data_IF_281567529434
#
_entry.id   IF_281567529434
#
_cell.length_a   1.000
_cell.length_b   1.000
_cell.length_c   1.000
_cell.angle_alpha   90.00
_cell.angle_beta   90.00
_cell.angle_gamma   90.00
#
_symmetry.space_group_name_H-M   'P 1'
#
loop_
_entity.id
_entity.type
_entity.pdbx_description
1 polymer ?
#
# COMPACT_ATOMS: atom_id res chain seq x y z
N UNK A 1 -2.41 24.45 -20.37
CA UNK A 1 -2.61 24.45 -18.99
C UNK A 1 -3.22 23.50 -18.73
N UNK A 2 -3.97 22.92 -19.08
CA UNK A 2 -5.20 21.47 -18.76
C UNK A 2 -4.59 20.51 -19.17
N UNK A 3 -3.27 20.21 -19.66
CA UNK A 3 -2.22 19.08 -19.55
C UNK A 3 -1.58 18.99 -18.35
N UNK A 4 -1.17 20.06 -17.94
CA UNK A 4 -0.25 20.71 -16.79
C UNK A 4 -0.52 20.25 -15.55
N UNK A 5 -2.31 20.58 -15.42
CA UNK A 5 -2.76 20.32 -13.83
C UNK A 5 -3.00 18.88 -14.14
N UNK A 6 -3.30 18.24 -14.83
CA UNK A 6 -3.15 16.86 -14.80
C UNK A 6 -2.09 16.24 -14.47
N UNK A 7 -1.27 16.67 -13.63
CA UNK A 7 -0.14 15.82 -12.46
C UNK A 7 0.73 16.65 -12.29
N UNK A 8 0.76 17.70 -12.77
CA UNK A 8 1.63 19.19 -11.69
C UNK A 8 0.48 20.06 -11.52
N UNK A 9 -0.91 19.97 -10.99
CA UNK A 9 -1.74 20.62 -10.57
C UNK A 9 -1.45 21.73 -9.47
N UNK A 10 -0.63 21.27 -8.06
CA UNK A 10 -0.33 21.94 -7.64
C UNK A 10 0.65 23.51 -7.73
N UNK A 11 1.29 23.61 -9.06
CA UNK A 11 2.21 24.22 -9.39
C UNK A 11 1.21 25.92 -10.01
N UNK A 12 -0.03 25.37 -10.72
CA UNK A 12 -0.76 26.22 -11.03
C UNK A 12 -2.16 26.74 -11.31
N UNK A 13 -1.75 26.69 -10.03
CA UNK A 13 -3.11 27.40 -8.90
C UNK A 13 -3.85 26.32 -8.37
N UNK A 14 -4.94 27.31 -7.69
CA UNK A 14 -5.74 26.47 -6.72
C UNK A 14 -6.98 26.16 -7.22
N UNK A 15 -7.29 24.20 -7.64
CA UNK A 15 -8.33 23.77 -7.62
C UNK A 15 -9.64 23.77 -6.91
N UNK A 16 -10.73 24.76 -7.22
CA UNK A 16 -11.84 24.92 -6.80
C UNK A 16 -12.81 23.59 -6.80
N UNK A 17 -12.84 22.78 -7.75
CA UNK A 17 -13.74 21.41 -8.16
C UNK A 17 -13.09 20.99 -8.98
N UNK A 18 -13.16 19.61 -8.75
CA UNK A 18 -13.50 18.26 -9.71
C UNK A 18 -14.81 17.55 -10.37
N UNK A 19 -14.91 17.21 -11.57
CA UNK A 19 -15.92 16.34 -12.33
C UNK A 19 -14.92 15.36 -12.78
N UNK A 20 -15.66 14.13 -12.17
CA UNK A 20 -15.04 12.48 -12.05
C UNK A 20 -16.16 12.00 -12.76
N UNK A 21 -16.08 11.02 -13.59
CA UNK A 21 -16.95 9.87 -14.43
C UNK A 21 -17.51 9.12 -12.79
N UNK A 22 -18.52 8.50 -12.57
CA UNK A 22 -18.57 7.64 -11.49
C UNK A 22 -19.33 6.81 -12.20
N UNK A 23 -18.88 5.73 -11.44
CA UNK A 23 -19.49 4.48 -11.83
C UNK A 23 -19.59 3.68 -10.97
N UNK A 24 -20.59 2.71 -11.40
CA UNK A 24 -21.44 1.99 -10.06
C UNK A 24 -20.65 0.94 -9.29
N UNK A 25 -20.52 1.26 -7.71
CA UNK A 25 -19.31 0.22 -6.83
C UNK A 25 -20.52 -0.52 -6.37
N UNK A 26 -20.19 -1.85 -5.45
CA UNK A 26 -20.18 -2.44 -5.15
C UNK A 26 -20.44 -1.86 -3.51
N UNK A 27 -21.56 -2.11 -2.74
CA UNK A 27 -21.57 -1.27 -1.50
C UNK A 27 -20.50 -1.77 0.02
N UNK A 28 -20.29 -3.24 -0.43
CA UNK A 28 -19.02 -3.93 0.24
C UNK A 28 -17.88 -4.12 -0.14
N UNK A 29 -16.79 -4.03 0.50
CA UNK A 29 -15.48 -5.16 -0.28
C UNK A 29 -15.09 -5.70 1.08
N UNK A 30 -13.73 -6.80 1.11
CA UNK A 30 -13.61 -7.36 1.94
C UNK A 30 -11.83 -6.52 1.84
N UNK A 31 -11.55 -6.24 2.89
CA UNK A 31 -10.83 -5.35 3.34
C UNK A 31 -10.24 -5.24 4.78
N UNK A 32 -8.97 -5.09 4.83
CA UNK A 32 -8.05 -4.88 6.34
C UNK A 32 -6.88 -5.10 6.50
N UNK A 33 -5.82 -4.99 7.26
CA UNK A 33 -4.73 -5.68 7.67
C UNK A 33 -4.82 -6.84 8.46
N UNK A 34 -3.71 -7.46 7.72
CA UNK A 34 -3.22 -8.79 8.48
C UNK A 34 -2.06 -8.36 8.81
N UNK A 35 -1.18 -8.79 10.46
CA UNK A 35 -0.45 -8.49 10.63
C UNK A 35 0.51 -9.53 11.31
N UNK A 36 1.93 -9.56 10.98
CA UNK A 36 3.14 -10.59 10.52
C UNK A 36 3.97 -10.02 11.53
N UNK A 37 4.94 -11.41 12.42
CA UNK A 37 6.51 -11.43 12.34
C UNK A 37 7.10 -11.08 11.42
N UNK A 38 8.56 -10.18 11.63
CA UNK A 38 9.22 -9.74 10.54
C UNK A 38 9.83 -11.48 10.05
N UNK A 39 10.00 -12.49 10.61
CA UNK A 39 10.02 -14.20 9.98
C UNK A 39 9.14 -14.34 8.84
N UNK A 40 8.24 -13.76 8.78
CA UNK A 40 6.99 -14.34 8.05
C UNK A 40 7.64 -13.37 6.05
N UNK A 41 8.82 -12.43 6.18
CA UNK A 41 8.90 -11.34 5.12
C UNK A 41 9.18 -12.63 3.77
N UNK A 42 9.75 -13.36 4.04
CA UNK A 42 10.23 -13.88 2.62
C UNK A 42 9.26 -14.88 1.92
N UNK A 43 8.24 -15.29 2.45
CA UNK A 43 6.83 -15.87 2.36
C UNK A 43 5.99 -14.79 1.81
N UNK A 44 5.77 -13.61 2.80
CA UNK A 44 5.16 -12.27 1.86
C UNK A 44 5.21 -12.11 0.50
N UNK A 45 7.17 -12.01 0.25
CA UNK A 45 7.38 -11.33 -0.70
C UNK A 45 7.33 -12.00 -1.71
N UNK A 46 6.85 -13.93 -1.89
CA UNK A 46 6.70 -14.71 -2.38
C UNK A 46 5.35 -14.79 -2.72
N UNK A 47 4.52 -14.15 -2.16
CA UNK A 47 2.91 -14.49 -2.34
C UNK A 47 2.99 -12.65 -3.33
N UNK A 48 3.81 -11.64 -2.91
CA UNK A 48 3.55 -10.44 -3.53
C UNK A 48 3.97 -10.64 -5.25
N UNK A 49 5.04 -11.68 -5.41
CA UNK A 49 5.37 -11.96 -7.19
C UNK A 49 4.51 -12.74 -7.47
N UNK A 50 3.74 -13.99 -6.77
CA UNK A 50 2.63 -14.34 -7.27
C UNK A 50 1.61 -13.32 -7.34
N UNK A 51 0.65 -12.70 -6.61
CA UNK A 51 -0.02 -11.54 -6.31
C UNK A 51 -0.02 -10.75 -8.38
N UNK A 52 1.19 -10.15 -8.32
CA UNK A 52 1.53 -9.75 -10.01
C UNK A 52 1.21 -10.70 -10.84
N UNK A 53 0.58 -11.76 -10.91
CA UNK A 53 0.60 -12.89 -12.13
C UNK A 53 -0.82 -13.28 -12.11
N UNK A 54 -1.46 -13.08 -10.77
CA UNK A 54 -3.05 -13.92 -10.58
C UNK A 54 -4.37 -12.57 -10.50
N UNK A 55 -3.35 -11.68 -10.22
CA UNK A 55 -4.05 -10.16 -9.95
C UNK A 55 -5.35 -10.36 -11.30
N UNK A 56 -6.73 -10.00 -11.29
CA UNK A 56 -7.60 -9.74 -12.24
C UNK A 56 -8.04 -7.85 -12.21
N UNK A 57 -7.53 -7.38 -11.50
CA UNK A 57 -8.23 -6.02 -11.25
C UNK A 57 -8.82 -6.01 -10.01
N UNK A 58 -9.36 -6.81 -9.21
CA UNK A 58 -10.47 -6.98 -8.59
C UNK A 58 -9.70 -6.41 -6.86
N UNK A 59 -8.15 -7.23 -6.73
CA UNK A 59 -7.51 -7.40 -5.55
C UNK A 59 -6.30 -6.09 -5.72
N UNK A 60 -6.23 -5.70 -4.38
CA UNK A 60 -5.32 -5.18 -3.98
C UNK A 60 -4.32 -5.46 -2.65
N UNK A 61 -2.85 -5.32 -3.05
CA UNK A 61 -2.21 -5.73 -1.48
C UNK A 61 -0.92 -4.33 -1.49
N UNK A 62 -1.15 -3.96 0.17
CA UNK A 62 -0.28 -2.74 0.32
C UNK A 62 0.68 -3.81 1.38
N UNK A 63 1.59 -3.94 1.41
CA UNK A 63 2.59 -4.91 2.50
C UNK A 63 3.82 -3.90 2.65
N UNK A 64 4.57 -3.93 3.95
CA UNK A 64 5.59 -3.41 4.76
C UNK A 64 5.92 -3.36 6.06
N UNK A 65 6.54 -2.53 6.21
CA UNK A 65 6.89 -2.27 7.56
C UNK A 65 6.40 -1.35 8.43
N UNK A 66 6.65 -1.24 10.00
CA UNK A 66 6.06 -0.70 10.58
C UNK A 66 6.05 -1.32 12.05
N UNK A 67 6.54 -0.37 13.17
CA UNK A 67 6.26 -0.75 14.14
C UNK A 67 5.05 -0.05 15.47
N UNK A 68 4.26 0.01 15.22
CA UNK A 68 2.60 0.76 15.53
C UNK A 68 2.82 0.26 17.00
N UNK A 69 2.18 1.75 18.38
CA UNK A 69 2.10 1.83 19.24
C UNK A 69 1.05 1.14 19.59
N UNK A 70 0.74 0.38 21.09
CA UNK A 70 1.78 0.48 22.32
C UNK A 70 2.89 -0.58 21.97
N UNK A 71 2.99 -1.53 21.59
CA UNK A 71 4.08 -2.49 21.34
C UNK A 71 5.22 -1.61 21.07
N UNK A 72 5.66 -0.89 20.04
CA UNK A 72 6.62 -0.51 19.48
C UNK A 72 7.79 -1.27 18.82
N UNK A 73 6.81 -2.58 18.67
CA UNK A 73 8.16 -3.96 17.69
C UNK A 73 7.89 -3.51 16.33
N UNK A 74 8.52 -4.49 15.87
CA UNK A 74 9.01 -4.11 14.23
C UNK A 74 8.03 -5.44 13.73
N UNK A 75 6.76 -4.99 12.59
CA UNK A 75 6.02 -5.92 12.22
C UNK A 75 6.00 -5.81 10.98
N UNK A 76 5.45 -6.85 10.23
CA UNK A 76 5.20 -6.34 8.48
C UNK A 76 3.64 -6.52 8.71
N UNK A 77 3.24 -5.53 7.95
CA UNK A 77 1.60 -4.97 7.52
C UNK A 77 1.49 -6.05 6.31
N UNK A 78 0.39 -6.67 6.04
CA UNK A 78 -0.63 -6.52 5.08
C UNK A 78 -1.85 -6.14 4.73
N UNK A 79 -1.88 -5.26 4.15
CA UNK A 79 -3.24 -4.23 3.66
C UNK A 79 -3.71 -4.79 2.80
N UNK A 80 -4.97 -5.78 3.03
CA UNK A 80 -5.70 -6.72 1.46
C UNK A 80 -6.69 -6.05 1.22
N UNK A 81 -7.51 -5.87 -0.04
CA UNK A 81 -8.35 -5.32 -0.65
C UNK A 81 -8.72 -6.18 -1.49
N UNK A 82 -9.99 -6.61 -1.69
CA UNK A 82 -10.82 -7.61 -2.53
C UNK A 82 -12.00 -6.86 -2.85
N UNK A 83 -12.61 -6.54 -4.31
CA UNK A 83 -13.94 -6.26 -4.96
C UNK A 83 -15.15 -7.24 -5.06
N UNK A 84 -15.58 -8.01 -3.66
CA UNK A 84 -16.07 -8.92 -3.71
C UNK A 84 -16.29 -9.24 -2.30
N UNK A 85 -16.73 -10.57 -2.44
CA UNK A 85 -17.14 -11.55 -0.79
C UNK A 85 -16.14 -11.25 0.31
N UNK A 86 -16.39 -11.73 0.99
CA UNK A 86 -15.63 -11.96 2.21
C UNK A 86 -15.11 -13.66 1.70
N UNK A 87 -15.84 -14.81 1.10
CA UNK A 87 -15.50 -16.06 0.92
C UNK A 87 -14.13 -15.90 -0.44
N UNK A 88 -14.70 -15.29 -1.26
CA UNK A 88 -13.71 -15.02 -2.33
C UNK A 88 -12.77 -14.10 -1.97
N UNK A 89 -12.37 -13.21 -1.26
CA UNK A 89 -11.52 -12.40 -0.54
C UNK A 89 -10.43 -13.42 -0.03
N UNK A 90 -11.43 -13.96 0.99
CA UNK A 90 -10.12 -15.05 2.11
C UNK A 90 -9.55 -16.16 0.99
N UNK A 91 -10.56 -17.16 0.08
CA UNK A 91 -10.01 -17.62 -1.18
C UNK A 91 -9.02 -16.98 -2.18
N UNK A 92 -8.89 -15.63 -2.45
CA UNK A 92 -7.82 -15.25 -3.29
C UNK A 92 -6.11 -15.14 -2.06
N UNK A 93 -6.75 -14.67 -1.01
CA UNK A 93 -5.44 -14.42 0.25
C UNK A 93 -4.65 -15.76 0.90
N UNK A 94 -5.77 -16.61 0.80
CA UNK A 94 -5.47 -18.12 1.65
C UNK A 94 -3.53 -17.78 1.71
N UNK A 95 -2.72 -18.36 0.82
CA UNK A 95 -1.61 -18.33 1.02
C UNK A 95 -1.17 -16.89 1.93
N UNK A 96 -1.68 -15.71 2.42
CA UNK A 96 -1.50 -14.66 3.12
C UNK A 96 -2.03 -15.91 4.97
N UNK A 97 -3.18 -15.68 4.63
CA UNK A 97 -3.72 -16.59 6.13
C UNK A 97 -3.27 -17.65 6.43
N UNK A 98 -2.92 -18.35 5.65
CA UNK A 98 -1.85 -19.68 5.52
C UNK A 98 -0.27 -19.78 6.42
N UNK A 99 0.00 -18.30 6.39
CA UNK A 99 1.48 -17.83 6.99
C UNK A 99 0.94 -17.63 8.38
N UNK A 100 -0.16 -17.61 8.93
CA UNK A 100 0.07 -17.32 10.76
C UNK A 100 -0.01 -15.77 11.06
N UNK A 101 -0.78 -14.86 10.21
CA UNK A 101 -0.53 -13.33 11.30
C UNK A 101 -1.15 -13.50 12.36
N UNK A 102 -0.62 -12.97 13.61
CA UNK A 102 -0.23 -12.59 14.76
C UNK A 102 -2.03 -11.81 14.84
N UNK A 103 -2.27 -10.83 13.80
CA UNK A 103 -3.49 -10.24 14.21
C UNK A 103 -4.37 -10.41 12.86
N UNK A 104 -5.80 -10.51 12.60
CA UNK A 104 -6.28 -10.85 11.35
C UNK A 104 -7.50 -9.47 11.99
N UNK A 105 -7.37 -8.22 11.07
CA UNK A 105 -8.65 -7.47 11.24
C UNK A 105 -9.32 -7.40 9.80
N UNK A 106 -9.47 -8.15 8.76
CA UNK A 106 -9.89 -8.24 7.81
C UNK A 106 -11.72 -8.32 7.48
N UNK A 107 -11.99 -7.56 7.10
CA UNK A 107 -13.78 -7.91 7.21
C UNK A 107 -14.27 -7.33 6.05
N UNK A 108 -15.68 -7.56 5.92
CA UNK A 108 -16.50 -6.99 5.03
C UNK A 108 -16.81 -5.47 5.72
N UNK A 109 -16.22 -4.49 5.05
CA UNK A 109 -16.08 -2.83 5.17
C UNK A 109 -17.00 -2.26 4.08
N UNK A 110 -17.81 -1.34 4.42
CA UNK A 110 -18.38 -0.25 3.26
C UNK A 110 -17.10 0.42 2.65
N UNK A 111 -17.43 0.31 1.41
CA UNK A 111 -16.56 1.10 0.54
C UNK A 111 -15.69 2.29 0.53
N UNK A 112 -16.65 3.06 1.24
CA UNK A 112 -16.50 4.90 1.27
C UNK A 112 -15.35 4.51 2.67
N UNK A 113 -15.39 3.52 3.49
CA UNK A 113 -14.48 3.65 4.54
C UNK A 113 -12.95 3.05 4.10
N UNK A 114 -13.06 2.87 2.90
CA UNK A 114 -11.75 1.72 2.90
C UNK A 114 -10.23 2.59 2.64
N UNK A 115 -10.53 3.73 2.63
CA UNK A 115 -9.47 5.35 2.65
C UNK A 115 -9.08 5.30 4.11
N UNK A 116 -10.10 5.18 4.84
CA UNK A 116 -9.85 5.48 6.33
C UNK A 116 -9.09 4.53 7.11
N UNK A 117 -8.68 2.94 6.65
CA UNK A 117 -7.88 2.08 6.81
C UNK A 117 -6.45 2.46 7.11
N UNK A 118 -5.69 3.28 6.76
CA UNK A 118 -4.94 4.00 7.10
C UNK A 118 -4.89 5.54 7.61
N UNK A 119 -6.08 5.80 8.64
CA UNK A 119 -5.99 6.56 9.22
C UNK A 119 -5.22 7.10 10.34
N UNK A 120 -4.90 6.30 11.18
CA UNK A 120 -3.53 6.38 12.15
C UNK A 120 -2.68 6.38 12.00
N UNK A 121 -2.19 6.32 10.97
CA UNK A 121 -0.97 7.06 10.20
C UNK A 121 -0.54 7.83 9.52
N UNK A 122 -2.45 8.49 9.47
CA UNK A 122 -2.21 9.55 8.65
C UNK A 122 -2.49 10.55 9.80
N UNK A 123 -2.40 10.91 10.97
CA UNK A 123 -2.70 12.12 12.01
C UNK A 123 -1.88 12.97 11.92
N UNK A 124 -2.40 14.29 12.43
CA UNK A 124 -1.77 16.12 12.10
C UNK A 124 -0.73 15.62 12.68
N UNK A 125 -0.27 14.56 14.40
CA UNK A 125 0.67 15.36 15.11
C UNK A 125 2.23 14.87 14.96
N UNK A 126 3.31 15.32 15.03
CA UNK A 126 4.54 15.04 15.06
C UNK A 126 4.70 15.76 13.85
N UNK A 127 6.42 15.28 13.03
CA UNK A 127 6.76 16.18 12.28
C UNK A 127 7.35 15.02 11.10
N UNK A 128 6.19 14.95 10.10
CA UNK A 128 6.60 14.17 8.62
C UNK A 128 7.24 14.49 7.52
N UNK A 129 7.70 13.05 6.96
CA UNK A 129 8.26 13.49 5.45
C UNK A 129 7.93 12.09 5.20
N UNK A 130 7.30 12.51 4.05
CA UNK A 130 6.85 11.67 2.56
C UNK A 130 7.88 11.49 1.86
N UNK A 131 8.15 9.99 1.44
CA UNK A 131 9.20 9.79 0.36
C UNK A 131 8.44 8.62 -0.70
N UNK A 132 9.12 8.44 -1.51
CA UNK A 132 8.93 6.89 -2.54
C UNK A 132 9.95 6.43 -3.25
N UNK A 133 9.77 5.82 -4.10
CA UNK A 133 10.27 5.21 -5.22
C UNK A 133 9.24 4.26 -6.11
N UNK A 134 10.32 3.96 -6.84
CA UNK A 134 9.44 2.42 -7.98
C UNK A 134 9.84 1.31 -7.61
N UNK A 135 9.49 -0.20 -7.70
CA UNK A 135 9.97 -1.27 -7.29
C UNK A 135 9.46 -2.28 -8.91
N UNK A 136 9.73 -3.49 -9.05
CA UNK A 136 10.03 -4.40 -9.95
C UNK A 136 9.65 -5.45 -9.97
N UNK A 137 8.62 -6.43 -9.81
CA UNK A 137 8.45 -7.62 -9.65
C UNK A 137 9.25 -8.46 -10.73
N UNK A 138 9.91 -9.74 -10.02
CA UNK A 138 9.97 -10.03 -8.67
C UNK A 138 11.24 -9.62 -8.16
N UNK A 139 10.34 -9.48 -6.79
CA UNK A 139 11.58 -8.99 -5.92
C UNK A 139 12.28 -10.39 -5.05
N UNK A 140 13.42 -9.88 -4.68
CA UNK A 140 14.32 -10.72 -4.12
C UNK A 140 13.83 -11.22 -2.49
N UNK A 141 13.35 -11.90 -1.89
CA UNK A 141 13.21 -11.96 -0.51
C UNK A 141 14.19 -11.76 0.63
N UNK A 142 15.33 -12.06 0.14
CA UNK A 142 16.07 -11.47 0.60
C UNK A 142 16.77 -10.07 0.67
N UNK A 143 16.92 -9.59 -0.65
CA UNK A 143 16.75 -8.13 -0.52
C UNK A 143 15.56 -7.37 0.85
N UNK A 144 14.25 -7.93 0.82
CA UNK A 144 13.60 -7.16 1.71
C UNK A 144 13.63 -7.58 3.12
N UNK A 145 14.15 -8.56 3.24
CA UNK A 145 15.00 -8.95 4.71
C UNK A 145 15.90 -7.95 5.27
N UNK A 146 16.76 -7.79 4.31
CA UNK A 146 18.21 -6.79 4.46
C UNK A 146 17.71 -5.36 4.38
N UNK A 147 16.34 -4.85 3.56
CA UNK A 147 15.66 -3.43 3.51
C UNK A 147 14.70 -3.82 5.09
N UNK A 148 14.36 -4.27 5.52
CA UNK A 148 13.70 -4.40 6.79
C UNK A 148 14.68 -4.00 8.00
N UNK A 149 15.74 -4.78 7.68
CA UNK A 149 16.77 -4.84 8.98
C UNK A 149 17.04 -2.99 8.89
N UNK A 150 17.84 -2.68 7.69
CA UNK A 150 18.08 -1.50 7.38
C UNK A 150 17.12 -0.35 8.04
N UNK A 151 15.89 -0.54 7.74
CA UNK A 151 14.94 0.04 7.86
C UNK A 151 14.14 0.60 9.68
N UNK A 152 14.70 -0.94 9.80
CA UNK A 152 14.27 -1.12 11.72
C UNK A 152 15.42 -0.22 12.54
N UNK A 153 16.67 -0.30 12.10
CA UNK A 153 17.68 0.05 12.42
C UNK A 153 17.93 1.42 12.67
N UNK A 154 17.38 1.85 11.44
CA UNK A 154 17.10 3.48 11.03
C UNK A 154 16.08 4.09 11.97
N UNK A 155 14.59 3.69 12.44
CA UNK A 155 13.66 3.76 12.85
C UNK A 155 13.87 3.61 15.00
N UNK A 156 14.46 3.13 14.76
CA UNK A 156 15.29 2.77 16.44
C UNK A 156 16.36 3.98 16.94
N UNK A 157 16.30 4.84 15.89
CA UNK A 157 17.72 5.82 16.48
C UNK A 157 17.03 6.96 17.10
N UNK A 158 15.74 6.86 16.91
CA UNK A 158 14.96 7.91 17.52
C UNK A 158 13.64 7.83 18.13
N UNK A 159 13.23 8.04 19.42
CA UNK A 159 12.41 7.55 19.95
C UNK A 159 10.88 7.56 19.12
N UNK A 160 10.62 8.62 18.63
CA UNK A 160 9.49 9.17 18.22
C UNK A 160 9.87 8.35 16.55
N UNK A 161 10.56 7.91 15.92
CA UNK A 161 10.56 7.22 14.50
C UNK A 161 9.51 6.15 14.37
N UNK A 162 9.44 5.10 15.55
CA UNK A 162 8.75 3.67 15.41
C UNK A 162 7.50 3.91 14.19
N UNK A 163 6.88 5.24 14.64
CA UNK A 163 5.41 4.92 14.15
C UNK A 163 5.96 5.77 12.20
N UNK A 164 7.31 5.65 11.95
CA UNK A 164 7.31 5.19 10.37
C UNK A 164 6.54 3.89 9.86
N UNK A 165 6.51 3.98 8.72
CA UNK A 165 6.59 3.08 7.99
C UNK A 165 7.17 2.92 6.23
N UNK A 166 7.05 1.91 6.05
CA UNK A 166 7.54 1.76 4.67
C UNK A 166 6.53 0.58 4.08
N UNK A 167 5.64 1.77 2.74
CA UNK A 167 4.95 0.09 2.34
C UNK A 167 5.32 0.07 0.60
N UNK A 168 5.05 -0.87 0.03
CA UNK A 168 4.88 -1.57 -1.20
C UNK A 168 3.57 -1.67 -1.52
N UNK A 169 3.33 -0.72 -2.56
CA UNK A 169 1.88 -0.88 -3.22
C UNK A 169 1.81 -1.25 -4.33
N UNK A 170 1.43 -3.08 -4.25
CA UNK A 170 1.48 -3.80 -5.40
C UNK A 170 -0.40 -3.45 -5.81
N UNK A 171 -0.69 -2.24 -6.08
CA UNK A 171 -2.11 -2.16 -6.66
C UNK A 171 -1.61 -2.08 -8.15
N UNK A 172 -2.56 -3.06 -9.15
CA UNK A 172 -2.82 -2.94 -10.55
C UNK A 172 -2.59 -1.72 -11.18
N UNK A 173 -1.70 -1.96 -12.40
CA UNK A 173 -1.50 -0.63 -12.84
C UNK A 173 -1.75 -0.71 -14.22
N UNK A 174 -2.49 -1.93 -14.98
CA UNK A 174 -2.40 -1.91 -16.47
C UNK A 174 -3.63 -0.97 -16.27
N UNK A 175 -4.29 -0.63 -16.33
CA UNK A 175 -5.62 0.87 -16.73
C UNK A 175 -4.76 2.27 -16.60
N UNK A 176 -3.60 2.25 -16.05
CA UNK A 176 -2.59 3.31 -15.63
C UNK A 176 -1.96 3.63 -16.88
N UNK A 177 -1.32 2.31 -17.55
CA UNK A 177 -0.62 2.23 -18.74
C UNK A 177 -0.88 2.44 -20.13
N UNK A 178 -2.58 2.25 -19.82
CA UNK A 178 -3.52 2.27 -21.22
C UNK A 178 -3.00 3.86 -21.42
N UNK A 179 -3.10 4.88 -20.85
CA UNK A 179 -2.76 5.87 -21.18
C UNK A 179 -1.22 6.32 -21.56
N UNK A 180 -1.21 6.55 -22.88
CA UNK A 180 0.01 7.27 -23.08
C UNK A 180 0.91 8.31 -22.05
N UNK A 181 2.14 8.40 -22.23
CA UNK A 181 2.65 9.60 -21.06
C UNK A 181 2.76 10.41 -21.76
N UNK A 182 2.41 11.23 -23.01
CA UNK A 182 2.36 12.17 -23.34
C UNK A 182 0.87 13.22 -23.20
N UNK A 183 -0.03 12.18 -23.02
CA UNK A 183 -1.47 12.30 -22.79
C UNK A 183 -1.67 13.64 -21.49
N UNK A 184 -0.46 13.40 -20.45
CA UNK A 184 -0.99 14.38 -19.49
C UNK A 184 0.48 14.47 -18.66
N UNK A 185 0.80 15.29 -18.07
CA UNK A 185 1.83 15.56 -16.98
C UNK A 185 2.28 14.79 -16.14
N UNK A 186 1.14 13.88 -16.06
CA UNK A 186 1.40 12.57 -14.46
C UNK A 186 2.53 11.95 -15.16
N UNK A 187 3.26 11.46 -14.64
CA UNK A 187 4.94 11.02 -15.17
C UNK A 187 4.68 9.39 -14.40
N UNK A 188 3.98 9.06 -14.13
CA UNK A 188 4.01 7.77 -12.89
C UNK A 188 3.28 6.52 -13.79
N UNK A 189 3.75 6.30 -15.17
CA UNK A 189 3.23 5.60 -15.85
C UNK A 189 3.89 4.43 -16.33
N UNK A 190 4.24 3.63 -15.55
CA UNK A 190 5.04 2.83 -16.15
C UNK A 190 4.82 0.98 -15.83
N UNK A 191 5.29 -0.21 -15.91
CA UNK A 191 5.84 -1.76 -15.81
C UNK A 191 6.32 -1.60 -14.87
N UNK A 192 5.43 -0.62 -13.56
CA UNK A 192 6.71 -0.89 -12.09
C UNK A 192 5.24 -0.54 -10.96
N UNK A 193 5.73 -1.04 -9.77
CA UNK A 193 5.06 -0.45 -8.43
C UNK A 193 5.74 0.44 -7.41
N UNK A 194 4.46 1.49 -7.00
CA UNK A 194 5.41 2.09 -6.03
C UNK A 194 5.64 1.56 -4.70
N UNK A 195 6.86 2.34 -4.21
CA UNK A 195 7.16 2.24 -2.74
C UNK A 195 6.92 3.27 -2.31
N UNK A 196 6.13 3.38 -0.80
CA UNK A 196 5.91 4.49 -0.46
C UNK A 196 6.89 4.67 0.87
N UNK A 197 7.51 5.56 1.74
CA UNK A 197 8.31 6.21 3.14
C UNK A 197 7.28 7.27 3.55
N UNK A 198 6.82 7.05 5.16
CA UNK A 198 6.56 7.76 5.62
C UNK A 198 7.50 7.57 7.41
N UNK A 199 8.14 9.14 7.16
CA UNK A 199 9.12 9.35 8.34
C UNK A 199 8.40 10.23 9.16
N UNK A 200 8.08 9.24 10.57
CA UNK A 200 7.75 10.56 11.79
C UNK A 200 8.33 10.80 12.87
N UNK A 201 8.93 11.84 13.20
CA UNK A 201 9.68 12.60 14.24
C UNK A 201 8.93 13.31 15.49
#
# INVERSE_FOLDING_TARGET
LFWAVRGAGQNFGVVTSFQFQAYKQKNQVFAGPLIFLPDKIPQIVEFANKFHKINDGNQALLWGFSAPPPANAPVVLCQLFHNGTEEEGKAFFADLFALGPIADMSSMIPYEKLNSLLNQGAGYDGRKQFGGGAFKLPLDPNFAVQLHAEFNAFVTLHERMNESMMLFETIPYKKVVEVSNDNTSFSNRGDYYNVATMFKW
#
